data_IF_403184088684
#
_entry.id   IF_403184088684
#
_cell.length_a   1.000
_cell.length_b   1.000
_cell.length_c   1.000
_cell.angle_alpha   90.00
_cell.angle_beta   90.00
_cell.angle_gamma   90.00
#
_symmetry.space_group_name_H-M   'P 1'
#
loop_
_entity.id
_entity.type
_entity.pdbx_description
1 polymer ?
#
# COMPACT_ATOMS: atom_id res chain seq x y z
N UNK A 1 -12.88 -25.03 24.40
CA UNK A 1 -11.73 -26.04 23.42
C UNK A 1 -10.61 -25.09 22.61
N UNK A 2 -9.95 -25.21 23.28
CA UNK A 2 -8.20 -24.83 22.84
C UNK A 2 -8.15 -25.25 21.48
N UNK A 3 -7.81 -24.29 20.65
CA UNK A 3 -6.87 -24.69 19.39
C UNK A 3 -5.94 -23.82 19.05
N UNK A 4 -4.92 -24.40 19.51
CA UNK A 4 -3.49 -23.72 19.01
C UNK A 4 -2.64 -24.27 17.51
N UNK A 5 -2.88 -23.11 16.79
CA UNK A 5 -2.22 -23.43 15.58
C UNK A 5 -0.17 -23.38 15.41
N UNK A 6 -0.19 -24.21 15.63
CA UNK A 6 1.51 -24.72 15.09
C UNK A 6 1.58 -23.61 13.83
N UNK A 7 2.49 -22.82 14.07
CA UNK A 7 3.29 -22.47 12.62
C UNK A 7 4.56 -23.70 12.34
N UNK A 8 4.01 -23.57 10.96
CA UNK A 8 4.62 -24.46 10.30
C UNK A 8 6.29 -23.89 10.49
N UNK A 9 7.49 -24.46 10.78
CA UNK A 9 9.37 -23.83 10.04
C UNK A 9 9.50 -24.70 8.66
N UNK A 10 9.90 -23.83 8.16
CA UNK A 10 10.69 -24.10 6.98
C UNK A 10 11.50 -25.55 6.86
N UNK A 11 11.66 -26.20 5.62
CA UNK A 11 12.39 -27.22 5.60
C UNK A 11 14.29 -26.79 4.92
N UNK A 12 14.89 -27.10 5.59
CA UNK A 12 16.24 -26.82 4.94
C UNK A 12 16.54 -27.66 4.06
N UNK A 13 17.57 -26.80 2.68
CA UNK A 13 17.64 -27.33 1.56
C UNK A 13 19.32 -27.92 1.51
N UNK A 14 19.31 -29.27 1.42
CA UNK A 14 20.74 -29.91 1.01
C UNK A 14 21.33 -29.35 -0.59
N UNK A 15 22.36 -29.53 -0.78
CA UNK A 15 22.93 -29.41 -2.02
C UNK A 15 23.12 -29.96 -2.85
N UNK A 16 23.12 -30.17 -4.38
CA UNK A 16 23.14 -31.68 -5.24
C UNK A 16 24.68 -31.07 -6.12
N UNK A 17 25.51 -32.12 -6.21
CA UNK A 17 26.57 -31.81 -7.01
C UNK A 17 26.61 -31.65 -8.35
N UNK A 18 27.90 -31.49 -8.71
CA UNK A 18 28.61 -31.01 -10.24
C UNK A 18 28.49 -32.63 -10.71
N UNK A 19 28.42 -32.16 -12.35
CA UNK A 19 29.23 -33.14 -13.42
C UNK A 19 28.38 -32.58 -14.76
N UNK A 20 29.76 -32.15 -15.48
CA UNK A 20 29.64 -32.14 -16.82
C UNK A 20 29.83 -31.61 -18.02
N UNK A 21 31.54 -31.91 -18.29
CA UNK A 21 32.10 -30.86 -19.53
C UNK A 21 31.22 -30.90 -20.85
N UNK A 22 31.59 -30.15 -21.76
CA UNK A 22 31.24 -30.19 -23.14
C UNK A 22 31.95 -29.02 -24.21
N UNK A 23 32.84 -29.31 -24.54
CA UNK A 23 33.68 -28.02 -25.46
C UNK A 23 33.29 -28.27 -27.05
N UNK A 24 33.10 -26.81 -27.61
CA UNK A 24 33.42 -26.93 -28.81
C UNK A 24 33.17 -25.51 -29.85
N UNK A 25 34.83 -25.00 -30.13
CA UNK A 25 34.79 -23.65 -30.99
C UNK A 25 33.29 -23.31 -32.14
N UNK A 26 33.28 -21.85 -31.67
CA UNK A 26 32.77 -21.39 -33.28
C UNK A 26 33.36 -20.08 -33.13
N UNK A 27 34.02 -19.49 -34.25
CA UNK A 27 34.70 -18.11 -34.48
C UNK A 27 33.59 -17.54 -35.45
N UNK A 28 33.44 -15.99 -35.15
CA UNK A 28 33.53 -15.31 -36.05
C UNK A 28 33.38 -13.98 -35.24
N UNK A 29 34.82 -13.11 -35.83
CA UNK A 29 34.96 -11.60 -35.80
C UNK A 29 34.43 -10.52 -36.80
N UNK A 30 34.02 -9.73 -36.04
CA UNK A 30 33.46 -8.17 -36.74
C UNK A 30 33.37 -7.44 -35.51
N UNK A 31 34.94 -6.76 -35.58
CA UNK A 31 34.78 -5.49 -35.11
C UNK A 31 34.22 -4.34 -36.32
N UNK A 32 33.22 -4.06 -35.49
CA UNK A 32 32.93 -2.77 -35.77
C UNK A 32 33.01 -1.34 -34.92
N UNK A 33 34.50 -0.66 -35.14
CA UNK A 33 34.93 0.38 -34.73
C UNK A 33 33.54 1.14 -34.90
N UNK A 34 32.72 1.93 -33.80
CA UNK A 34 32.26 3.23 -33.78
C UNK A 34 32.39 3.95 -32.50
N UNK A 35 33.86 4.68 -32.04
CA UNK A 35 33.62 6.02 -30.89
C UNK A 35 32.92 7.05 -31.44
N UNK A 36 32.25 6.74 -30.79
CA UNK A 36 31.30 7.85 -29.88
C UNK A 36 31.44 8.25 -28.65
N UNK A 37 32.23 8.80 -28.28
CA UNK A 37 32.82 9.05 -26.82
C UNK A 37 31.73 9.70 -25.71
N UNK A 38 31.10 9.07 -25.67
CA UNK A 38 29.82 9.48 -24.29
C UNK A 38 30.67 10.06 -22.98
N UNK A 39 30.15 11.23 -23.05
CA UNK A 39 30.72 11.83 -21.31
C UNK A 39 29.72 10.98 -20.67
N UNK A 40 30.98 10.33 -19.87
CA UNK A 40 30.62 9.21 -18.46
C UNK A 40 30.42 10.25 -17.17
N UNK A 41 28.83 10.14 -17.17
CA UNK A 41 28.38 11.44 -16.04
C UNK A 41 28.85 10.83 -14.83
N UNK A 42 29.39 11.43 -14.19
CA UNK A 42 29.67 11.62 -12.78
C UNK A 42 29.07 11.12 -11.54
N UNK A 43 27.77 10.02 -12.05
CA UNK A 43 26.69 9.62 -11.41
C UNK A 43 26.73 9.66 -9.99
N UNK A 44 27.83 9.02 -9.59
CA UNK A 44 28.68 8.27 -8.20
C UNK A 44 28.49 9.37 -7.22
N UNK A 45 29.59 10.39 -7.67
CA UNK A 45 29.30 11.56 -6.82
C UNK A 45 28.42 12.31 -6.15
N UNK A 46 27.37 12.23 -7.62
CA UNK A 46 26.10 13.16 -6.76
C UNK A 46 24.72 12.45 -6.16
N UNK A 47 25.35 10.97 -6.72
CA UNK A 47 24.18 10.39 -5.30
C UNK A 47 24.69 10.03 -4.21
N UNK A 48 26.33 10.17 -3.53
CA UNK A 48 26.83 10.24 -2.45
C UNK A 48 26.46 11.29 -1.45
N UNK A 49 26.48 12.44 -2.26
CA UNK A 49 26.19 14.09 -1.33
C UNK A 49 24.65 14.13 -1.00
N UNK A 50 23.65 13.78 -2.00
CA UNK A 50 22.29 13.90 -1.78
C UNK A 50 21.90 12.69 -0.51
N UNK A 51 22.88 11.39 -0.46
CA UNK A 51 22.16 10.91 0.85
C UNK A 51 22.96 11.41 2.34
N UNK A 52 24.19 11.67 2.23
CA UNK A 52 24.83 12.21 3.20
C UNK A 52 23.55 13.25 3.80
N UNK A 53 23.70 14.54 3.09
CA UNK A 53 22.28 15.29 3.20
C UNK A 53 21.13 14.81 3.72
N UNK A 54 20.72 13.96 3.68
CA UNK A 54 19.14 12.85 3.59
C UNK A 54 19.78 12.63 4.95
N UNK A 55 20.56 12.10 5.57
CA UNK A 55 20.88 11.49 6.57
C UNK A 55 21.17 12.30 7.75
N UNK A 56 21.73 13.55 7.58
CA UNK A 56 21.78 14.45 8.49
C UNK A 56 20.38 15.62 8.82
N UNK A 57 19.96 15.10 7.52
CA UNK A 57 18.59 16.45 7.94
C UNK A 57 17.46 15.59 8.88
N UNK A 58 17.35 13.94 8.46
CA UNK A 58 16.20 13.08 9.32
C UNK A 58 17.25 13.15 11.13
N UNK A 59 18.29 12.94 11.12
CA UNK A 59 19.18 13.13 12.51
C UNK A 59 18.35 13.96 13.20
N UNK A 60 19.05 15.72 12.34
CA UNK A 60 18.65 16.45 12.98
C UNK A 60 16.87 16.71 13.74
N UNK A 61 16.37 16.18 12.59
CA UNK A 61 14.60 16.16 13.10
C UNK A 61 14.34 15.41 14.23
N UNK A 62 15.21 13.87 14.10
CA UNK A 62 15.05 13.12 15.26
C UNK A 62 15.66 13.81 16.90
N UNK A 63 16.72 15.00 16.23
CA UNK A 63 17.10 14.99 17.80
C UNK A 63 15.65 15.98 18.29
N UNK A 64 15.24 16.98 17.48
CA UNK A 64 14.17 17.98 17.78
C UNK A 64 13.09 17.39 18.23
N UNK A 65 12.91 15.75 18.08
CA UNK A 65 11.77 15.09 18.49
C UNK A 65 11.91 14.79 19.46
N UNK A 66 13.14 14.16 19.91
CA UNK A 66 13.30 13.58 21.22
C UNK A 66 13.67 14.65 22.13
N UNK A 67 14.05 16.17 22.10
CA UNK A 67 14.13 16.96 22.97
C UNK A 67 12.55 17.18 23.34
N UNK A 68 11.51 16.67 22.80
CA UNK A 68 10.41 17.38 23.13
C UNK A 68 9.65 16.36 25.03
N UNK A 69 9.78 17.68 25.39
CA UNK A 69 9.23 16.64 27.19
C UNK A 69 7.59 16.35 26.88
N UNK A 70 7.04 15.13 27.06
CA UNK A 70 5.20 14.90 26.92
C UNK A 70 5.09 15.33 28.28
N UNK A 71 3.94 16.29 27.94
CA UNK A 71 2.78 17.08 28.72
C UNK A 71 2.00 15.98 29.89
N UNK A 72 1.86 14.74 29.41
CA UNK A 72 1.07 13.71 30.61
C UNK A 72 1.64 12.26 29.68
N UNK A 73 1.20 11.32 30.94
CA UNK A 73 1.72 10.56 30.53
C UNK A 73 1.05 9.47 29.26
N UNK A 74 -0.01 10.19 29.06
CA UNK A 74 -0.92 9.76 27.33
C UNK A 74 -0.72 10.59 25.82
N UNK A 75 0.57 11.63 26.48
CA UNK A 75 1.02 12.24 25.22
C UNK A 75 1.65 11.48 24.26
N UNK A 76 1.31 10.99 23.29
CA UNK A 76 2.01 10.20 22.17
C UNK A 76 2.97 10.61 21.57
N UNK A 77 3.25 12.55 21.53
CA UNK A 77 3.82 13.15 20.46
C UNK A 77 5.06 12.65 19.87
N UNK A 78 5.74 12.92 21.12
CA UNK A 78 7.03 12.17 20.79
C UNK A 78 7.30 10.66 19.89
N UNK A 79 6.75 9.88 20.07
CA UNK A 79 6.30 8.47 19.83
C UNK A 79 5.79 8.14 18.13
N UNK A 80 4.61 9.16 18.28
CA UNK A 80 3.88 9.41 16.70
C UNK A 80 5.08 9.71 15.39
N UNK A 81 5.64 11.24 15.88
CA UNK A 81 6.58 11.80 15.47
C UNK A 81 7.45 11.08 14.60
N UNK A 82 8.38 10.24 15.75
CA UNK A 82 9.03 9.21 15.27
C UNK A 82 8.79 8.10 14.79
N UNK A 83 7.42 7.56 14.84
CA UNK A 83 7.04 6.68 13.37
C UNK A 83 7.03 7.17 12.56
N UNK A 84 6.52 8.42 12.18
CA UNK A 84 6.15 8.61 11.11
C UNK A 84 7.48 9.13 10.29
N UNK A 85 8.57 9.86 11.10
CA UNK A 85 9.69 9.64 10.67
C UNK A 85 10.73 8.44 9.51
N UNK A 86 10.35 7.68 10.91
CA UNK A 86 10.89 6.26 10.04
C UNK A 86 10.09 5.34 9.11
N UNK A 87 8.97 5.50 9.08
CA UNK A 87 7.98 4.79 8.48
C UNK A 87 7.17 5.00 7.11
N UNK A 88 7.89 6.29 7.00
CA UNK A 88 7.04 7.23 5.49
C UNK A 88 7.48 6.27 3.95
N UNK A 89 6.57 6.20 3.64
CA UNK A 89 6.45 5.53 2.37
C UNK A 89 7.60 5.32 1.56
N UNK A 90 7.82 7.13 1.27
CA UNK A 90 9.46 6.66 0.09
C UNK A 90 9.78 8.31 1.37
N UNK A 91 11.23 8.23 0.48
CA UNK A 91 12.05 9.32 0.53
C UNK A 91 11.52 10.93 0.53
N UNK A 92 10.96 11.12 -0.25
CA UNK A 92 9.98 12.44 -0.28
C UNK A 92 9.10 12.68 0.81
N UNK A 93 8.38 11.56 1.13
CA UNK A 93 7.39 11.25 2.36
C UNK A 93 8.62 11.83 3.30
N UNK A 94 9.20 11.25 3.71
CA UNK A 94 10.14 11.21 4.93
C UNK A 94 10.81 12.60 5.26
N UNK A 95 11.27 13.40 4.07
CA UNK A 95 11.50 14.80 3.49
C UNK A 95 11.20 16.05 3.83
N UNK A 96 9.83 15.57 3.65
CA UNK A 96 8.17 16.18 3.92
C UNK A 96 7.99 16.41 5.74
N UNK A 97 8.37 15.27 6.23
CA UNK A 97 8.69 15.37 7.55
C UNK A 97 9.15 15.89 8.60
N UNK A 98 10.44 15.73 7.79
CA UNK A 98 11.97 16.05 8.56
C UNK A 98 11.92 17.56 8.15
N UNK A 99 11.56 18.54 7.17
CA UNK A 99 11.50 19.98 7.19
C UNK A 99 9.91 20.19 8.27
N UNK A 100 8.99 19.70 8.01
CA UNK A 100 7.57 20.38 9.01
C UNK A 100 8.56 20.27 10.15
N UNK A 101 9.08 19.34 11.04
CA UNK A 101 9.45 18.88 12.19
C UNK A 101 10.53 20.50 12.31
N UNK A 102 11.70 20.47 11.35
CA UNK A 102 12.57 21.45 11.39
C UNK A 102 11.90 22.57 11.79
N UNK A 103 10.86 23.63 11.19
CA UNK A 103 9.98 24.46 10.89
C UNK A 103 9.60 25.29 12.16
N UNK A 104 9.27 23.60 12.97
CA UNK A 104 8.95 23.96 14.69
C UNK A 104 9.89 24.59 15.62
N UNK A 105 10.94 24.26 14.94
CA UNK A 105 12.65 24.18 16.24
C UNK A 105 12.80 26.01 15.60
N UNK A 106 12.68 26.65 14.45
CA UNK A 106 13.20 28.07 14.10
C UNK A 106 12.27 28.91 14.59
N UNK A 107 10.65 28.22 15.04
CA UNK A 107 9.97 29.46 15.67
C UNK A 107 10.44 30.34 16.88
N UNK A 108 11.54 30.05 17.51
CA UNK A 108 12.14 30.76 18.92
C UNK A 108 11.87 29.44 19.97
N UNK A 109 11.28 30.04 21.13
CA UNK A 109 11.37 29.45 22.85
C UNK A 109 11.04 28.01 22.68
N UNK A 110 11.63 27.50 23.61
CA UNK A 110 11.51 25.87 23.69
C UNK A 110 9.86 24.91 23.77
N UNK A 111 9.29 26.65 24.80
CA UNK A 111 7.79 26.40 25.05
C UNK A 111 6.56 26.18 23.30
N UNK A 112 7.51 27.22 22.36
CA UNK A 112 6.63 27.30 21.11
C UNK A 112 6.48 25.99 20.25
N UNK A 113 7.85 25.78 20.40
CA UNK A 113 8.63 24.43 19.74
C UNK A 113 7.49 22.88 20.06
N UNK A 114 7.54 22.59 21.44
CA UNK A 114 6.77 21.59 22.11
C UNK A 114 5.34 22.11 21.33
N UNK A 115 4.78 23.22 21.82
CA UNK A 115 3.41 23.53 21.16
C UNK A 115 2.97 23.22 20.26
N UNK A 116 4.22 23.60 19.00
CA UNK A 116 4.13 23.35 17.18
C UNK A 116 4.34 22.13 16.89
N UNK A 117 5.36 20.98 18.01
CA UNK A 117 5.44 19.51 17.65
C UNK A 117 3.88 18.80 17.83
N UNK A 118 3.51 18.98 19.18
CA UNK A 118 2.00 18.63 19.10
C UNK A 118 0.84 19.27 18.34
N UNK A 119 0.93 20.07 17.57
CA UNK A 119 -0.24 20.32 16.70
C UNK A 119 0.18 19.77 15.38
N UNK A 120 1.37 19.60 15.08
CA UNK A 120 2.55 19.00 13.80
C UNK A 120 1.71 17.26 14.13
N UNK A 121 2.02 16.60 15.13
CA UNK A 121 1.41 15.32 15.73
C UNK A 121 -0.12 15.32 15.44
N UNK A 122 -0.80 16.21 16.16
CA UNK A 122 -2.34 16.07 15.98
C UNK A 122 -2.95 15.95 14.39
N UNK A 123 -1.99 16.70 13.20
CA UNK A 123 -2.61 17.26 12.10
C UNK A 123 -2.17 15.86 11.56
N UNK A 124 -1.14 15.01 11.62
CA UNK A 124 -0.84 14.20 10.89
C UNK A 124 -1.94 13.10 11.58
N UNK A 125 -2.01 13.28 12.72
CA UNK A 125 -2.99 12.05 13.56
C UNK A 125 -4.52 11.78 12.71
N UNK A 126 -4.90 13.79 12.84
CA UNK A 126 -6.44 13.82 12.05
C UNK A 126 -6.60 13.26 10.78
N UNK A 127 -5.59 13.72 10.16
CA UNK A 127 -5.24 13.89 8.72
C UNK A 127 -4.56 12.48 7.98
N UNK A 128 -4.35 11.27 8.76
CA UNK A 128 -3.48 10.11 8.67
C UNK A 128 -4.56 9.38 8.94
N UNK A 129 -4.37 8.74 10.93
CA UNK A 129 -4.88 7.43 11.37
C UNK A 129 -6.52 7.35 11.43
N UNK A 130 -6.96 8.69 11.70
CA UNK A 130 -8.52 8.91 11.70
C UNK A 130 -9.16 8.63 11.15
N UNK A 131 -9.09 9.43 9.91
CA UNK A 131 -9.91 8.46 8.50
C UNK A 131 -9.95 7.54 8.14
N UNK A 132 -8.74 6.95 8.31
CA UNK A 132 -8.67 5.27 8.00
C UNK A 132 -9.17 4.50 8.62
N UNK A 133 -9.08 5.00 10.41
CA UNK A 133 -9.93 4.07 11.24
C UNK A 133 -11.45 4.35 11.59
N UNK A 134 -11.62 5.56 11.07
CA UNK A 134 -13.31 6.24 11.57
C UNK A 134 -14.20 5.96 10.05
N UNK A 135 -13.77 5.96 9.23
CA UNK A 135 -14.50 5.73 7.61
C UNK A 135 -13.90 4.35 7.14
N UNK A 136 -12.97 3.73 7.54
CA UNK A 136 -12.79 2.32 6.99
C UNK A 136 -14.14 1.59 7.48
N UNK A 137 -14.75 1.68 8.88
CA UNK A 137 -15.80 1.03 9.41
C UNK A 137 -17.13 1.38 8.29
N UNK A 138 -17.29 2.75 7.67
CA UNK A 138 -18.09 2.73 7.27
C UNK A 138 -18.44 2.58 5.56
N UNK A 139 -17.47 1.41 5.19
CA UNK A 139 -17.97 1.17 3.98
C UNK A 139 -18.94 0.43 3.73
N UNK A 140 -19.80 1.43 2.72
CA UNK A 140 -20.81 1.33 2.49
C UNK A 140 -21.57 -1.06 2.31
N UNK A 141 -23.18 -0.73 2.87
CA UNK A 141 -23.07 -2.18 3.33
C UNK A 141 -23.48 -2.77 1.72
N UNK A 142 -22.99 -3.64 1.13
CA UNK A 142 -23.81 -3.90 0.04
C UNK A 142 -25.00 -4.62 0.11
N UNK A 143 -25.90 -3.50 -0.18
CA UNK A 143 -27.26 -3.98 -0.53
C UNK A 143 -27.40 -5.11 -1.59
N UNK A 144 -28.23 -6.33 -1.00
CA UNK A 144 -27.84 -7.14 -1.70
C UNK A 144 -29.11 -6.69 -2.93
N UNK A 145 -29.29 -6.63 -4.00
CA UNK A 145 -30.42 -6.62 -5.04
C UNK A 145 -31.62 -7.67 -4.93
N UNK A 146 -32.68 -6.93 -5.09
CA UNK A 146 -34.25 -8.09 -5.00
C UNK A 146 -33.88 -9.27 -5.30
N UNK A 147 -34.14 -9.99 -4.95
CA UNK A 147 -33.81 -11.76 -5.75
C UNK A 147 -35.01 -11.98 -7.14
N UNK A 148 -33.99 -12.08 -8.22
CA UNK A 148 -35.30 -11.93 -9.90
C UNK A 148 -34.73 -11.45 -10.88
N UNK A 149 -33.37 -10.57 -10.90
CA UNK A 149 -32.83 -9.81 -12.32
C UNK A 149 -31.15 -10.24 -12.54
N UNK A 150 -30.53 -11.24 -12.69
CA UNK A 150 -29.61 -11.82 -13.12
C UNK A 150 -29.98 -12.08 -15.12
N UNK A 151 -29.52 -10.72 -15.63
CA UNK A 151 -29.56 -11.01 -17.06
C UNK A 151 -28.55 -11.86 -17.17
N UNK A 152 -28.44 -12.45 -18.05
CA UNK A 152 -27.18 -13.49 -18.90
C UNK A 152 -26.81 -12.62 -19.67
N UNK A 153 -26.58 -11.16 -19.85
CA UNK A 153 -25.94 -10.79 -21.13
C UNK A 153 -25.13 -9.22 -20.81
N UNK A 154 -24.81 -9.20 -19.12
CA UNK A 154 -23.55 -8.30 -18.75
C UNK A 154 -22.20 -8.63 -18.89
N UNK A 155 -21.98 -10.39 -18.91
CA UNK A 155 -20.92 -10.86 -18.87
C UNK A 155 -19.47 -10.61 -19.95
N UNK A 156 -20.20 -10.05 -21.13
CA UNK A 156 -19.21 -9.71 -21.85
C UNK A 156 -18.92 -8.38 -22.07
N UNK A 157 -19.57 -7.33 -21.38
CA UNK A 157 -18.77 -5.91 -21.13
C UNK A 157 -18.25 -5.93 -19.69
N UNK A 158 -17.86 -6.41 -18.85
CA UNK A 158 -16.69 -6.73 -18.09
C UNK A 158 -15.03 -6.81 -18.43
N UNK A 159 -15.33 -7.28 -19.61
CA UNK A 159 -13.48 -7.68 -20.14
C UNK A 159 -13.26 -6.46 -20.89
N UNK A 160 -14.44 -5.65 -21.33
CA UNK A 160 -13.85 -4.45 -22.03
C UNK A 160 -13.51 -3.20 -20.21
N UNK A 161 -14.01 -3.29 -19.32
CA UNK A 161 -13.80 -2.59 -18.50
C UNK A 161 -12.30 -2.76 -17.38
N UNK A 162 -11.52 -3.56 -18.10
CA UNK A 162 -10.20 -4.52 -17.28
C UNK A 162 -9.12 -3.83 -18.17
N UNK A 163 -8.64 -2.92 -19.22
CA UNK A 163 -8.02 -2.46 -19.85
C UNK A 163 -7.33 -1.11 -19.70
N UNK A 164 -8.57 0.14 -19.19
CA UNK A 164 -8.04 1.01 -19.11
C UNK A 164 -9.21 1.88 -18.21
N UNK A 165 -8.84 2.41 -17.03
CA UNK A 165 -8.76 2.62 -15.35
C UNK A 165 -9.22 4.09 -15.00
N UNK A 166 -10.16 3.96 -16.06
CA UNK A 166 -11.33 5.54 -15.83
C UNK A 166 -12.78 5.19 -15.86
N UNK A 167 -13.74 4.19 -15.59
CA UNK A 167 -15.05 4.04 -15.76
C UNK A 167 -15.26 3.87 -14.18
N UNK A 168 -16.15 4.47 -14.22
CA UNK A 168 -16.65 4.92 -12.68
C UNK A 168 -17.99 3.86 -12.38
N UNK A 169 -16.96 2.21 -12.49
CA UNK A 169 -17.34 1.52 -12.01
C UNK A 169 -18.89 1.79 -10.69
N UNK A 170 -20.08 1.32 -10.76
CA UNK A 170 -20.81 1.40 -9.82
C UNK A 170 -20.61 0.56 -8.64
N UNK A 171 -21.10 0.86 -7.26
CA UNK A 171 -20.59 -0.36 -6.31
C UNK A 171 -20.74 -1.63 -6.46
N UNK A 172 -21.50 -2.34 -7.18
CA UNK A 172 -22.08 -3.89 -7.40
C UNK A 172 -20.96 -3.87 -8.33
N UNK A 173 -20.73 -3.42 -9.42
CA UNK A 173 -19.76 -3.87 -10.49
C UNK A 173 -17.77 -3.68 -9.56
N UNK A 174 -17.82 -3.22 -8.72
CA UNK A 174 -16.58 -3.08 -8.16
C UNK A 174 -16.60 -4.38 -7.47
N UNK A 175 -16.75 -5.16 -6.59
CA UNK A 175 -17.11 -6.40 -6.39
C UNK A 175 -16.87 -7.34 -7.16
N UNK A 176 -17.46 -7.66 -8.43
CA UNK A 176 -17.71 -8.41 -9.36
C UNK A 176 -16.13 -8.29 -9.83
N UNK A 177 -15.68 -7.00 -9.90
CA UNK A 177 -14.44 -7.16 -10.85
C UNK A 177 -13.70 -7.20 -10.02
N UNK A 178 -13.57 -7.18 -8.53
CA UNK A 178 -12.13 -7.75 -7.77
C UNK A 178 -12.38 -8.58 -7.55
N UNK A 179 -13.58 -9.75 -7.21
CA UNK A 179 -13.15 -11.21 -7.29
C UNK A 179 -13.17 -11.83 -8.56
N UNK A 180 -13.66 -10.76 -10.02
CA UNK A 180 -12.42 -11.83 -11.11
C UNK A 180 -11.16 -11.29 -11.37
N UNK A 181 -10.68 -10.36 -10.62
CA UNK A 181 -9.09 -9.98 -10.74
C UNK A 181 -8.36 -11.31 -9.93
N UNK A 182 -9.11 -11.22 -8.66
CA UNK A 182 -8.51 -12.34 -7.38
C UNK A 182 -8.80 -13.89 -7.69
N UNK A 183 -8.82 -14.44 -8.78
CA UNK A 183 -9.91 -15.19 -9.41
C UNK A 183 -10.41 -15.94 -8.06
N UNK A 184 -11.67 -15.22 -7.81
CA UNK A 184 -12.96 -15.25 -7.09
C UNK A 184 -12.29 -16.02 -5.37
N UNK A 185 -11.25 -14.94 -5.33
CA UNK A 185 -10.73 -15.37 -3.83
C UNK A 185 -10.69 -14.56 -2.87
N UNK A 186 -9.81 -15.24 -1.75
CA UNK A 186 -9.48 -13.63 -0.81
C UNK A 186 -8.05 -13.65 -0.99
N UNK A 187 -7.80 -12.39 -1.10
CA UNK A 187 -5.81 -11.85 -1.33
C UNK A 187 -5.41 -12.29 -0.16
N UNK A 188 -5.56 -12.61 0.60
CA UNK A 188 -5.12 -13.60 2.21
C UNK A 188 -4.46 -14.69 2.25
N UNK A 189 -6.22 -15.34 2.34
CA UNK A 189 -5.90 -16.61 2.58
C UNK A 189 -6.23 -17.37 1.39
N UNK A 190 -6.38 -16.75 0.14
CA UNK A 190 -6.91 -17.97 -1.11
C UNK A 190 -7.94 -18.53 -1.00
N UNK A 191 -9.14 -18.46 -0.16
CA UNK A 191 -10.60 -18.98 0.37
C UNK A 191 -11.54 -18.51 -0.82
N UNK A 192 -12.26 -19.40 -1.23
CA UNK A 192 -12.66 -19.29 -2.63
C UNK A 192 -13.96 -18.75 -2.32
N UNK A 193 -14.61 -17.26 -2.48
CA UNK A 193 -16.26 -16.76 -2.49
C UNK A 193 -17.20 -17.78 -2.68
N UNK A 194 -17.55 -17.77 -1.25
CA UNK A 194 -19.17 -18.44 -1.21
C UNK A 194 -19.91 -18.82 -2.27
N UNK A 195 -20.56 -17.28 -2.24
CA UNK A 195 -21.35 -17.03 -3.99
C UNK A 195 -20.91 -17.45 -5.34
N UNK A 196 -19.67 -16.74 -5.05
CA UNK A 196 -19.09 -17.17 -6.70
C UNK A 196 -18.94 -18.81 -6.79
N UNK A 197 -19.04 -20.02 -5.80
CA UNK A 197 -18.79 -20.81 -5.96
C UNK A 197 -19.89 -21.85 -6.26
N UNK A 198 -20.98 -21.27 -5.62
CA UNK A 198 -22.41 -21.23 -5.79
C UNK A 198 -22.87 -20.96 -7.15
N UNK A 199 -22.13 -19.91 -7.77
CA UNK A 199 -22.92 -19.73 -9.34
C UNK A 199 -21.99 -20.36 -10.00
N UNK A 200 -20.94 -21.19 -9.38
CA UNK A 200 -20.35 -22.29 -10.60
C UNK A 200 -18.86 -21.02 -11.33
N UNK A 201 -18.72 -20.14 -10.92
CA UNK A 201 -17.51 -19.69 -11.16
C UNK A 201 -16.04 -19.79 -11.22
N UNK A 202 -15.90 -20.62 -10.17
CA UNK A 202 -14.79 -21.43 -9.96
C UNK A 202 -14.91 -23.10 -10.19
N UNK A 203 -13.70 -23.61 -11.08
CA UNK A 203 -14.04 -25.21 -11.19
C UNK A 203 -13.11 -25.68 -10.20
N UNK A 204 -11.79 -25.26 -9.52
CA UNK A 204 -11.21 -26.05 -8.79
C UNK A 204 -11.75 -25.23 -7.36
N UNK A 205 -12.15 -25.96 -6.86
CA UNK A 205 -12.69 -26.36 -5.19
C UNK A 205 -11.41 -27.01 -4.44
N UNK A 206 -10.91 -26.27 -4.44
CA UNK A 206 -9.34 -26.06 -3.25
C UNK A 206 -9.93 -27.13 -2.28
N UNK A 207 -9.17 -27.76 -1.71
CA UNK A 207 -9.31 -28.26 -0.11
C UNK A 207 -9.44 -27.42 1.12
N UNK A 208 -9.16 -26.03 0.59
CA UNK A 208 -9.18 -24.94 1.25
C UNK A 208 -10.67 -24.68 2.18
N UNK A 209 -11.81 -24.70 1.23
CA UNK A 209 -13.16 -24.79 1.23
C UNK A 209 -14.10 -22.98 0.93
N UNK A 210 -14.61 -22.67 1.17
CA UNK A 210 -15.51 -21.35 0.51
C UNK A 210 -16.20 -20.74 1.92
N UNK A 211 -15.48 -19.43 1.71
CA UNK A 211 -16.31 -18.19 2.87
C UNK A 211 -16.63 -17.19 2.10
N UNK A 212 -17.33 -16.57 2.45
CA UNK A 212 -18.20 -15.03 2.17
C UNK A 212 -16.87 -14.08 2.16
N UNK A 213 -16.52 -13.61 1.08
CA UNK A 213 -15.60 -12.28 0.70
C UNK A 213 -16.37 -10.98 0.72
N UNK A 214 -15.65 -9.88 1.22
CA UNK A 214 -15.71 -8.71 0.99
C UNK A 214 -14.88 -7.86 0.10
N UNK A 215 -15.50 -6.18 -0.62
CA UNK A 215 -14.62 -5.41 -0.72
C UNK A 215 -13.99 -4.53 0.52
N UNK A 216 -12.22 -4.50 0.88
CA UNK A 216 -11.98 -3.23 1.24
C UNK A 216 -11.04 -2.16 0.57
N UNK A 217 -11.27 -0.94 0.90
CA UNK A 217 -10.98 -0.14 0.19
C UNK A 217 -9.33 0.07 1.21
N UNK A 218 -8.18 -0.44 0.68
CA UNK A 218 -6.92 0.42 0.82
C UNK A 218 -6.97 1.66 1.36
N UNK A 219 -7.40 2.62 1.21
CA UNK A 219 -7.86 4.09 1.18
C UNK A 219 -9.18 4.12 1.37
N UNK A 220 -10.18 4.68 2.36
CA UNK A 220 -11.29 4.85 2.53
C UNK A 220 -12.38 5.06 1.49
N UNK A 221 -13.66 4.82 1.35
CA UNK A 221 -14.37 5.33 0.10
C UNK A 221 -14.93 6.77 0.13
N UNK A 222 -15.23 6.72 1.28
CA UNK A 222 -15.44 8.65 1.72
C UNK A 222 -14.46 9.68 1.09
N UNK A 223 -13.34 9.06 1.32
CA UNK A 223 -12.16 9.98 0.63
C UNK A 223 -12.47 10.37 -0.73
N UNK A 224 -13.52 9.38 -1.21
CA UNK A 224 -13.87 9.89 -2.83
C UNK A 224 -14.55 11.08 -2.92
N UNK A 225 -15.27 11.63 -1.65
CA UNK A 225 -16.10 13.07 -1.62
C UNK A 225 -14.90 14.15 -1.32
N UNK A 226 -14.05 14.70 -2.37
CA UNK A 226 -12.88 15.13 -2.39
C UNK A 226 -13.20 16.88 -1.48
N UNK A 227 -14.29 17.66 -1.98
CA UNK A 227 -14.90 18.90 -1.11
C UNK A 227 -14.31 18.69 0.31
N UNK A 228 -15.04 17.80 1.41
CA UNK A 228 -14.99 17.58 2.49
C UNK A 228 -13.76 17.61 3.03
N UNK A 229 -12.91 17.02 2.08
CA UNK A 229 -11.13 15.85 2.38
C UNK A 229 -10.02 16.16 1.97
N UNK A 230 -10.09 17.65 2.00
CA UNK A 230 -8.62 18.05 0.92
C UNK A 230 -7.54 18.27 2.11
N UNK A 231 -7.92 18.71 3.20
CA UNK A 231 -7.33 18.10 4.67
C UNK A 231 -6.36 16.98 4.75
N UNK A 232 -7.49 15.69 4.21
CA UNK A 232 -6.68 14.75 4.46
C UNK A 232 -5.54 14.35 3.43
N UNK A 233 -6.34 14.55 1.74
CA UNK A 233 -5.26 14.37 1.18
C UNK A 233 -4.08 15.25 1.20
N UNK A 234 -3.97 16.37 1.74
CA UNK A 234 -3.14 17.45 1.79
C UNK A 234 -1.76 16.47 2.63
N UNK A 235 -2.68 15.81 3.60
CA UNK A 235 -1.32 15.09 4.78
C UNK A 235 -1.09 13.50 4.47
N UNK A 236 -1.80 13.11 3.77
CA UNK A 236 -1.14 11.60 3.11
C UNK A 236 -0.39 12.13 1.98
N UNK A 237 -0.80 13.37 1.25
CA UNK A 237 0.65 13.37 -0.03
C UNK A 237 2.07 14.37 1.05
N UNK A 238 1.79 14.64 1.94
CA UNK A 238 2.80 15.11 2.53
C UNK A 238 3.35 14.01 3.62
N UNK A 239 2.93 13.13 3.67
CA UNK A 239 3.57 11.64 4.30
C UNK A 239 3.70 10.80 3.74
N UNK A 240 3.35 10.37 2.25
CA UNK A 240 3.72 9.42 1.08
C UNK A 240 4.51 10.09 0.38
N UNK A 241 4.52 11.57 0.24
CA UNK A 241 5.31 11.95 -1.32
C UNK A 241 4.62 12.33 -2.71
N UNK A 242 3.51 11.09 -2.81
CA UNK A 242 3.00 11.37 -3.90
C UNK A 242 1.93 12.05 -3.98
N UNK A 243 1.39 12.03 -4.76
CA UNK A 243 0.40 13.43 -5.55
C UNK A 243 -1.18 12.05 -5.84
N UNK A 244 -1.30 12.34 -4.21
CA UNK A 244 -2.40 10.72 -4.24
C UNK A 244 -3.49 11.35 -4.57
N UNK A 245 -4.47 12.00 -4.26
CA UNK A 245 -4.92 13.32 -4.42
C UNK A 245 -6.18 13.06 -5.68
N UNK A 246 -5.00 13.04 -6.80
CA UNK A 246 -5.02 12.96 -8.34
C UNK A 246 -5.38 11.37 -8.97
N UNK A 247 -4.43 10.56 -7.80
CA UNK A 247 -4.45 9.07 -8.48
C UNK A 247 -5.74 8.82 -8.12
N UNK A 248 -6.47 9.07 -6.39
CA UNK A 248 -7.54 8.41 -6.35
C UNK A 248 -8.55 9.22 -5.65
N UNK A 249 -8.79 10.15 -5.61
CA UNK A 249 -9.73 11.15 -5.46
C UNK A 249 -11.32 11.31 -6.33
N UNK A 250 -12.48 11.30 -6.07
CA UNK A 250 -13.46 11.63 -7.02
C UNK A 250 -14.19 9.52 -7.33
N UNK A 251 -14.25 9.71 -8.38
CA UNK A 251 -14.66 8.28 -9.05
C UNK A 251 -12.99 7.35 -8.88
N UNK A 252 -12.22 7.81 -8.87
CA UNK A 252 -10.66 7.03 -8.61
C UNK A 252 -10.39 6.36 -7.46
N UNK A 253 -11.56 6.12 -6.81
CA UNK A 253 -11.40 6.12 -5.00
C UNK A 253 -12.20 4.28 -5.33
N UNK A 254 -12.55 4.31 -6.75
CA UNK A 254 -13.19 2.83 -6.92
C UNK A 254 -12.48 1.95 -7.64
N UNK A 255 -10.92 2.49 -7.83
CA UNK A 255 -10.12 1.65 -8.85
C UNK A 255 -9.77 0.20 -8.23
N UNK A 256 -9.55 -0.42 -8.80
CA UNK A 256 -9.23 -1.41 -8.31
C UNK A 256 -7.55 -1.87 -7.43
N UNK A 257 -6.89 -1.15 -8.33
CA UNK A 257 -5.19 -0.69 -7.12
C UNK A 257 -5.83 -0.51 -5.90
N UNK A 258 -7.15 0.72 -5.20
CA UNK A 258 -7.21 0.60 -3.98
C UNK A 258 -8.24 -0.73 -3.47
N UNK A 259 -8.17 -1.57 -3.78
CA UNK A 259 -9.48 -2.82 -3.21
C UNK A 259 -8.57 -3.97 -2.90
N UNK A 260 -8.70 -4.95 -1.92
CA UNK A 260 -8.39 -6.01 -1.32
C UNK A 260 -9.95 -6.64 -1.54
N UNK A 261 -9.88 -8.11 -2.01
CA UNK A 261 -10.67 -8.76 -1.93
C UNK A 261 -10.33 -9.57 -0.36
N UNK A 262 -10.69 -9.48 0.53
CA UNK A 262 -10.70 -9.79 1.83
C UNK A 262 -11.80 -10.95 2.12
N UNK A 263 -12.00 -11.84 2.97
CA UNK A 263 -12.44 -12.76 3.85
C UNK A 263 -12.99 -12.09 5.30
N UNK A 264 -14.09 -12.43 5.97
CA UNK A 264 -14.91 -11.52 7.03
C UNK A 264 -13.78 -11.06 8.23
N UNK A 265 -13.07 -12.04 9.06
CA UNK A 265 -12.12 -11.87 9.58
C UNK A 265 -10.77 -11.00 9.16
N UNK A 266 -10.11 -11.04 8.22
CA UNK A 266 -8.93 -10.57 7.36
C UNK A 266 -9.83 -9.04 7.53
N UNK A 267 -10.77 -8.64 6.50
CA UNK A 267 -11.26 -7.53 6.47
C UNK A 267 -12.09 -6.71 7.87
N UNK A 268 -12.15 -7.62 8.96
CA UNK A 268 -12.16 -7.21 9.95
C UNK A 268 -10.93 -6.47 10.93
N UNK A 269 -9.86 -7.58 10.40
CA UNK A 269 -8.37 -7.05 11.13
C UNK A 269 -7.58 -5.89 10.30
N UNK A 270 -8.24 -5.65 8.72
CA UNK A 270 -7.41 -4.88 7.92
C UNK A 270 -8.07 -3.44 8.45
N UNK A 271 -9.52 -3.49 8.38
CA UNK A 271 -10.27 -2.25 8.78
C UNK A 271 -9.90 -1.42 10.23
N UNK A 272 -10.03 -2.40 11.45
CA UNK A 272 -9.24 -2.08 12.19
C UNK A 272 -8.21 -1.73 12.54
N UNK A 273 -7.09 -1.75 11.70
CA UNK A 273 -6.17 -1.55 11.97
C UNK A 273 -4.90 -1.90 12.97
N UNK A 274 -5.54 -3.41 12.68
CA UNK A 274 -5.32 -4.75 14.18
C UNK A 274 -3.97 -5.25 13.08
N UNK A 275 -4.22 -5.45 11.94
CA UNK A 275 -2.98 -5.99 10.92
C UNK A 275 -2.98 -4.88 10.16
N UNK A 276 -1.99 -4.72 9.42
CA UNK A 276 -1.33 -4.25 7.74
C UNK A 276 -0.04 -5.17 7.33
N UNK A 277 -0.36 -4.83 5.81
CA UNK A 277 0.46 -5.44 4.99
C UNK A 277 1.79 -4.60 4.65
N UNK A 278 2.85 -5.56 4.43
CA UNK A 278 3.86 -5.19 3.70
C UNK A 278 4.49 -5.11 2.42
N UNK A 279 4.84 -4.02 1.88
CA UNK A 279 5.10 -4.24 0.28
C UNK A 279 6.60 -5.08 0.25
N UNK A 280 6.04 -6.25 -0.63
CA UNK A 280 7.13 -7.34 -0.93
C UNK A 280 7.72 -6.64 -2.14
N UNK A 281 9.26 -6.72 -2.19
CA UNK A 281 9.85 -6.63 -3.29
C UNK A 281 9.38 -7.57 -4.38
N UNK A 282 8.92 -6.69 -5.15
CA UNK A 282 8.24 -7.63 -6.82
C UNK A 282 10.14 -8.47 -7.23
N UNK A 283 10.26 -9.57 -6.95
CA UNK A 283 11.14 -10.57 -7.52
C UNK A 283 10.76 -10.45 -9.41
N UNK A 284 11.13 -9.99 -9.99
CA UNK A 284 11.03 -9.59 -11.36
C UNK A 284 11.59 -10.78 -11.89
N UNK A 285 11.77 -12.23 -11.43
CA UNK A 285 11.97 -13.37 -12.04
C UNK A 285 10.60 -14.03 -12.04
N UNK A 286 9.49 -13.66 -10.64
CA UNK A 286 8.58 -14.52 -10.53
C UNK A 286 7.35 -14.27 -11.24
N UNK A 287 7.35 -13.82 -12.57
CA UNK A 287 6.24 -13.98 -12.87
C UNK A 287 6.33 -15.58 -13.75
N UNK A 288 5.51 -16.34 -12.80
CA UNK A 288 5.63 -17.36 -13.32
C UNK A 288 4.09 -17.61 -14.46
N UNK A 289 4.33 -17.50 -15.64
CA UNK A 289 3.77 -17.84 -17.04
C UNK A 289 2.80 -18.83 -16.46
#
# INVERSE_FOLDING_TARGET
>A
MDQTYSILTRPETTPHSDTGVGEAEGKSHVELESSAQFPVANTGKLHTVTQRHRAETLASAIIVVNDYTPQNPQDITNSFLLALLNNAPTERGQRNICRRVLECEEAGNKRHVAEKLRSLAEWYMFGLLLPIKVLGVRTPKTSEPPPGQESKDQETSLDRLIPQGEVAVRKHDVKKAALRRDNYRSALSGLVDEQSCRSCLVHDLDKLGTVPTEVAYILPFSLGDCDKQALVWTVLESFCGYDVASLLSGQKIHRLENILTLCMPEHWAFRGLTGWLEAVPVCSFCIIE
#
